data_IF_555756205101
#
_entry.id   IF_555756205101
#
_cell.length_a   1.000
_cell.length_b   1.000
_cell.length_c   1.000
_cell.angle_alpha   90.00
_cell.angle_beta   90.00
_cell.angle_gamma   90.00
#
_symmetry.space_group_name_H-M   'P 1'
#
loop_
_entity.id
_entity.type
_entity.pdbx_description
1 polymer ?
#
# COMPACT_ATOMS: atom_id res chain seq x y z
N UNK A 1 2.50 -27.80 7.28
CA UNK A 1 2.09 -26.37 7.03
C UNK A 1 2.56 -25.24 6.14
N UNK A 2 2.08 -25.00 5.12
CA UNK A 2 2.85 -23.98 4.56
C UNK A 2 2.74 -22.85 5.02
N UNK A 3 4.10 -21.59 5.01
CA UNK A 3 4.02 -20.61 6.08
C UNK A 3 3.63 -19.70 5.49
N UNK A 4 2.51 -19.73 5.52
CA UNK A 4 1.21 -18.81 5.25
C UNK A 4 1.43 -16.78 5.88
N UNK A 5 2.75 -16.78 6.90
CA UNK A 5 3.26 -15.84 7.35
C UNK A 5 3.56 -14.52 6.81
N UNK A 6 4.09 -14.89 5.70
CA UNK A 6 4.41 -13.66 4.61
C UNK A 6 3.08 -13.44 4.45
N UNK A 7 2.18 -13.77 3.37
CA UNK A 7 0.78 -13.19 3.22
C UNK A 7 -0.26 -12.43 3.95
N UNK A 8 -0.02 -13.01 5.19
CA UNK A 8 -0.90 -12.63 6.03
C UNK A 8 -0.35 -11.24 6.73
N UNK A 9 1.01 -11.12 6.87
CA UNK A 9 1.22 -9.83 6.79
C UNK A 9 1.17 -8.91 5.40
N UNK A 10 1.63 -8.73 4.98
CA UNK A 10 1.31 -8.23 3.66
C UNK A 10 0.52 -7.69 3.32
N UNK A 11 -0.87 -8.63 3.78
CA UNK A 11 -2.55 -8.27 3.59
C UNK A 11 -2.68 -7.20 4.68
N UNK A 12 -1.91 -7.49 5.85
CA UNK A 12 -2.39 -6.34 7.13
C UNK A 12 -1.94 -5.34 6.91
N UNK A 13 -0.59 -5.02 6.36
CA UNK A 13 0.33 -4.61 5.51
C UNK A 13 -0.59 -3.22 4.90
N UNK A 14 -1.43 -3.97 3.27
CA UNK A 14 -1.58 -3.65 2.61
C UNK A 14 -3.21 -2.79 3.13
N UNK A 15 -3.87 -3.57 4.15
CA UNK A 15 -5.53 -2.89 4.73
C UNK A 15 -4.67 -1.61 5.38
N UNK A 16 -3.68 -1.39 6.07
CA UNK A 16 -2.95 0.06 7.06
C UNK A 16 -2.70 1.00 6.13
N UNK A 17 -2.18 0.67 5.23
CA UNK A 17 -1.35 1.71 4.25
C UNK A 17 -2.61 2.04 3.16
N UNK A 18 -3.51 1.21 3.16
CA UNK A 18 -4.41 1.65 2.26
C UNK A 18 -5.63 3.13 2.80
N UNK A 19 -5.61 2.31 4.24
CA UNK A 19 -6.82 3.21 5.18
C UNK A 19 -6.12 4.28 5.61
N UNK A 20 -4.50 4.61 5.73
CA UNK A 20 -3.72 5.50 6.17
C UNK A 20 -3.80 6.80 5.12
N UNK A 21 -3.71 5.90 3.98
CA UNK A 21 -3.30 6.89 2.56
C UNK A 21 -4.76 7.62 2.62
N UNK A 22 -5.92 7.09 2.37
CA UNK A 22 -7.26 7.30 2.11
C UNK A 22 -7.79 8.33 3.03
N UNK A 23 -7.38 8.24 4.44
CA UNK A 23 -8.09 8.79 5.70
C UNK A 23 -7.09 10.11 6.41
N UNK A 24 -6.19 10.02 6.10
CA UNK A 24 -4.92 10.83 7.02
C UNK A 24 -4.17 11.48 6.12
N UNK A 25 -4.13 11.20 4.70
CA UNK A 25 -3.38 11.90 3.59
C UNK A 25 -3.82 13.26 2.93
N UNK A 26 -3.92 14.37 3.99
CA UNK A 26 -4.48 15.45 2.95
C UNK A 26 -3.50 16.16 2.46
N UNK A 27 -2.86 15.44 1.32
CA UNK A 27 -1.83 16.41 0.58
C UNK A 27 -2.10 16.62 -0.27
N UNK A 28 -2.29 17.92 -1.19
CA UNK A 28 -3.47 18.12 -2.42
C UNK A 28 -2.73 17.76 -3.51
N UNK A 29 -1.47 17.01 -3.30
CA UNK A 29 -0.50 16.45 -4.33
C UNK A 29 -0.78 15.48 -4.69
N UNK A 30 -1.38 14.48 -3.86
CA UNK A 30 -1.73 13.48 -4.10
C UNK A 30 -3.39 13.11 -3.95
N UNK A 31 -4.03 12.47 -5.55
CA UNK A 31 -5.18 13.25 -5.78
C UNK A 31 -5.93 11.68 -4.61
N UNK A 32 -7.10 12.07 -4.62
CA UNK A 32 -8.16 11.25 -3.79
C UNK A 32 -8.33 9.61 -3.97
N UNK A 33 -7.93 9.67 -5.46
CA UNK A 33 -8.24 8.10 -5.69
C UNK A 33 -6.52 7.33 -5.98
N UNK A 34 -6.02 7.49 -4.92
CA UNK A 34 -4.77 7.13 -4.68
C UNK A 34 -4.89 5.40 -3.85
N UNK A 35 -4.55 4.36 -4.31
CA UNK A 35 -4.61 3.10 -4.12
C UNK A 35 -3.69 2.65 -3.96
N UNK A 36 -3.82 1.23 -3.12
CA UNK A 36 -2.29 0.16 -2.94
C UNK A 36 -2.74 -0.95 -3.44
N UNK A 37 -1.95 -1.03 -4.78
CA UNK A 37 -1.98 -2.45 -5.61
C UNK A 37 -1.47 -3.96 -5.14
N UNK A 38 -0.43 -3.60 -4.56
CA UNK A 38 0.63 -4.75 -4.35
C UNK A 38 1.38 -4.16 -3.02
N UNK A 39 1.99 -5.43 -2.03
CA UNK A 39 2.57 -5.31 -1.36
C UNK A 39 3.29 -6.61 -1.27
N UNK A 40 4.81 -6.07 -1.20
CA UNK A 40 5.76 -7.67 -1.38
C UNK A 40 6.40 -7.46 -0.09
N UNK A 41 6.70 -8.58 0.58
CA UNK A 41 7.81 -8.32 2.29
C UNK A 41 8.40 -9.41 1.89
N UNK A 42 9.24 -8.97 2.44
CA UNK A 42 10.99 -9.78 2.13
C UNK A 42 10.47 -11.03 3.16
N UNK A 43 11.63 -12.12 2.85
CA UNK A 43 11.55 -13.08 4.14
C UNK A 43 11.69 -12.69 5.48
N UNK A 44 12.64 -11.94 5.64
CA UNK A 44 13.35 -11.29 7.01
C UNK A 44 11.91 -10.48 7.83
N UNK A 45 10.79 -10.12 6.96
CA UNK A 45 9.94 -8.93 7.54
C UNK A 45 10.13 -7.81 7.58
N UNK A 46 11.94 -7.61 7.26
CA UNK A 46 12.20 -6.21 7.76
C UNK A 46 12.36 -4.90 6.56
N UNK A 47 11.66 -5.56 5.55
CA UNK A 47 11.41 -4.64 4.76
C UNK A 47 9.99 -5.07 3.49
N UNK A 48 9.49 -3.68 3.35
CA UNK A 48 8.07 -3.92 2.49
C UNK A 48 8.16 -3.30 1.40
N UNK A 49 8.06 -3.75 -0.09
CA UNK A 49 7.94 -3.23 -1.22
C UNK A 49 6.04 -2.40 -1.53
N UNK A 50 6.08 -1.48 -1.08
CA UNK A 50 4.17 -1.11 -1.37
C UNK A 50 4.15 -0.03 -2.88
N UNK A 51 3.85 -0.85 -3.81
CA UNK A 51 2.66 -0.17 -4.96
C UNK A 51 1.69 0.34 -4.73
N UNK A 52 1.71 1.76 -5.04
CA UNK A 52 0.73 3.04 -5.07
C UNK A 52 0.67 3.16 -6.49
N UNK A 53 -0.91 2.97 -6.92
CA UNK A 53 -1.07 3.71 -8.10
C UNK A 53 -2.41 5.09 -7.61
N UNK A 54 -1.90 5.80 -8.41
CA UNK A 54 -2.31 7.64 -8.14
C UNK A 54 -3.20 7.99 -9.79
N UNK A 55 -4.36 7.61 -9.57
CA UNK A 55 -5.19 7.83 -10.69
C UNK A 55 -5.31 9.55 -10.62
N UNK A 56 -4.19 9.72 -11.34
CA UNK A 56 -3.73 11.14 -11.21
C UNK A 56 -4.90 12.18 -12.81
N UNK A 57 -5.60 12.99 -12.90
CA UNK A 57 -5.77 13.75 -13.55
C UNK A 57 -4.59 14.38 -14.08
N UNK A 58 -3.83 14.15 -15.67
CA UNK A 58 -2.93 15.09 -16.03
C UNK A 58 -3.16 15.92 -15.63
N UNK A 59 -2.08 16.80 -14.71
CA UNK A 59 -1.67 17.67 -14.72
C UNK A 59 -0.55 18.11 -16.30
N UNK A 60 -1.32 18.52 -17.13
CA UNK A 60 -0.83 18.87 -18.62
C UNK A 60 -1.35 20.70 -18.58
#
# INVERSE_FOLDING_TARGET
MKSFRRERVGHVIRSVVSGAIASHLNDPRIERLSSVTRVDVTADLEHAKVWVSVMGSEAV
#
